data_IF_231582365596
#
_entry.id   IF_231582365596
#
_cell.length_a   1.000
_cell.length_b   1.000
_cell.length_c   1.000
_cell.angle_alpha   90.00
_cell.angle_beta   90.00
_cell.angle_gamma   90.00
#
_symmetry.space_group_name_H-M   'P 1'
#
loop_
_entity.id
_entity.type
_entity.pdbx_description
1 polymer ?
#
# COMPACT_ATOMS: atom_id res chain seq x y z
N UNK A 1 -15.05 -10.58 3.48
CA UNK A 1 -13.99 -10.17 3.97
C UNK A 1 -13.61 -8.82 2.84
N UNK A 2 -12.66 -7.79 3.78
CA UNK A 2 -12.05 -7.33 2.50
C UNK A 2 -10.48 -7.15 3.19
N UNK A 3 -9.43 -7.55 2.36
CA UNK A 3 -8.06 -7.66 2.96
C UNK A 3 -7.01 -6.06 2.28
N UNK A 4 -6.52 -5.56 2.88
CA UNK A 4 -5.82 -4.16 2.60
C UNK A 4 -4.31 -4.67 2.28
N UNK A 5 -3.92 -5.13 1.76
CA UNK A 5 -2.95 -5.22 1.78
C UNK A 5 -1.91 -4.08 1.48
N UNK A 6 -0.79 -3.73 2.15
CA UNK A 6 -0.25 -2.32 2.54
C UNK A 6 1.59 -2.79 2.69
N UNK A 7 2.31 -1.59 2.37
CA UNK A 7 3.59 -1.73 2.32
C UNK A 7 4.37 -0.23 2.71
N UNK A 8 5.20 0.14 2.91
CA UNK A 8 5.97 1.61 2.84
C UNK A 8 7.17 2.02 1.75
N UNK A 9 7.49 3.03 1.55
CA UNK A 9 8.44 3.22 0.52
C UNK A 9 8.92 4.96 0.89
N UNK A 10 9.72 4.95 0.70
CA UNK A 10 11.29 5.76 1.80
C UNK A 10 11.40 5.50 3.33
N UNK A 11 12.59 6.52 3.70
CA UNK A 11 12.90 5.63 5.14
C UNK A 11 12.49 6.87 5.72
N UNK A 12 11.77 7.02 7.52
CA UNK A 12 11.15 7.77 8.26
C UNK A 12 12.91 8.56 8.99
N UNK A 13 13.68 7.74 8.67
CA UNK A 13 14.90 7.96 9.29
C UNK A 13 15.84 8.84 8.50
N UNK A 14 16.27 8.08 7.25
CA UNK A 14 16.72 8.55 6.47
C UNK A 14 16.90 10.11 6.06
N UNK A 15 17.64 11.05 6.58
CA UNK A 15 17.11 12.38 6.04
C UNK A 15 17.24 13.27 4.67
N UNK A 16 17.91 11.94 3.85
CA UNK A 16 18.08 12.27 2.42
C UNK A 16 16.53 12.26 1.62
N UNK A 17 15.87 11.66 1.92
CA UNK A 17 14.78 10.80 1.79
C UNK A 17 13.29 11.69 2.42
N UNK A 18 13.39 12.82 1.78
CA UNK A 18 11.77 13.81 1.93
C UNK A 18 10.74 13.47 2.61
N UNK A 19 10.28 11.93 1.41
CA UNK A 19 8.99 11.61 1.58
C UNK A 19 9.23 10.35 2.18
N UNK A 20 7.61 10.16 2.67
CA UNK A 20 7.22 8.45 3.83
C UNK A 20 6.09 8.24 2.93
N UNK A 21 6.14 7.25 2.54
CA UNK A 21 4.64 6.99 1.97
C UNK A 21 3.91 5.35 2.44
N UNK A 22 2.92 5.06 3.09
CA UNK A 22 2.33 4.35 3.08
C UNK A 22 1.03 3.92 2.47
N UNK A 23 1.39 2.59 1.42
CA UNK A 23 0.13 2.56 0.47
C UNK A 23 0.00 0.99 -0.02
N UNK A 24 -1.23 0.80 -0.53
CA UNK A 24 -1.73 -0.75 -0.47
C UNK A 24 -3.05 -0.38 -1.60
N UNK A 25 -3.81 -1.91 -1.58
CA UNK A 25 -4.02 -2.47 -1.84
C UNK A 25 -5.80 -3.41 -1.54
N UNK A 26 -6.78 -2.64 -1.71
CA UNK A 26 -7.74 -3.45 -0.92
C UNK A 26 -8.23 -4.23 -2.26
N UNK A 27 -8.97 -5.59 -1.53
CA UNK A 27 -9.61 -6.47 -2.42
C UNK A 27 -10.55 -7.52 -1.82
N UNK A 28 -11.53 -7.73 -2.47
CA UNK A 28 -12.30 -9.00 -1.64
C UNK A 28 -11.64 -9.96 -1.48
N UNK A 29 -11.45 -10.99 0.31
CA UNK A 29 -10.35 -11.97 -0.08
C UNK A 29 -10.47 -12.98 -1.00
N UNK A 30 -11.74 -13.61 -1.68
CA UNK A 30 -11.87 -14.45 -2.88
C UNK A 30 -11.17 -13.80 -4.19
N UNK A 31 -10.82 -12.50 -4.27
CA UNK A 31 -9.80 -12.36 -5.37
C UNK A 31 -8.31 -12.63 -5.36
N UNK A 32 -7.66 -13.36 -4.11
CA UNK A 32 -6.27 -13.28 -3.53
C UNK A 32 -6.01 -14.07 -4.54
N UNK A 33 -6.42 -15.32 -4.66
CA UNK A 33 -6.11 -16.48 -5.80
C UNK A 33 -6.04 -15.70 -6.95
N UNK A 34 -6.61 -14.76 -7.55
CA UNK A 34 -7.03 -14.86 -8.93
C UNK A 34 -5.24 -13.49 -9.06
N UNK A 35 -5.14 -12.80 -8.44
CA UNK A 35 -3.92 -11.72 -8.01
C UNK A 35 -3.08 -12.51 -8.13
N UNK A 36 -2.83 -13.64 -7.14
CA UNK A 36 -1.62 -14.30 -6.97
C UNK A 36 -0.97 -15.21 -8.42
N UNK A 37 -2.29 -15.90 -9.24
CA UNK A 37 -1.65 -16.44 -9.97
C UNK A 37 -1.50 -15.86 -11.16
N UNK A 38 -1.99 -13.93 -11.40
CA UNK A 38 -1.38 -13.55 -12.40
C UNK A 38 -0.17 -12.77 -11.89
N UNK A 39 0.28 -12.26 -10.97
CA UNK A 39 1.52 -12.40 -10.40
C UNK A 39 2.77 -13.24 -10.94
N UNK A 40 2.31 -14.22 -10.27
CA UNK A 40 2.98 -15.76 -10.73
C UNK A 40 2.97 -15.97 -11.98
N UNK A 41 2.33 -15.39 -12.99
CA UNK A 41 2.70 -15.39 -14.70
C UNK A 41 3.65 -14.52 -14.80
N UNK A 42 3.52 -13.39 -14.08
CA UNK A 42 4.91 -12.39 -14.70
C UNK A 42 6.41 -12.90 -13.84
N UNK A 43 6.13 -13.12 -12.79
CA UNK A 43 7.30 -14.00 -12.13
C UNK A 43 8.19 -15.07 -13.52
N UNK A 44 7.13 -16.01 -13.64
CA UNK A 44 7.42 -17.28 -14.36
C UNK A 44 7.78 -16.81 -15.75
N UNK A 45 8.01 -15.70 -16.26
CA UNK A 45 8.69 -15.02 -17.74
C UNK A 45 9.90 -15.12 -17.42
N UNK A 46 10.46 -14.44 -15.87
CA UNK A 46 11.27 -14.44 -15.84
C UNK A 46 12.70 -15.40 -15.10
N UNK A 47 11.69 -16.59 -14.70
CA UNK A 47 12.52 -17.80 -14.06
C UNK A 47 10.95 -19.18 -14.34
N UNK A 48 11.30 -19.51 -15.24
CA UNK A 48 9.98 -20.68 -15.35
C UNK A 48 10.26 -22.16 -14.37
N UNK A 49 11.67 -22.14 -14.35
CA UNK A 49 11.79 -23.51 -13.70
C UNK A 49 11.36 -23.44 -11.89
N UNK A 50 11.48 -22.16 -11.41
CA UNK A 50 10.76 -21.82 -9.81
C UNK A 50 10.49 -20.38 -9.79
N UNK A 51 9.22 -20.33 -10.28
CA UNK A 51 8.83 -18.61 -10.46
C UNK A 51 9.04 -18.36 -8.59
N UNK A 52 8.98 -18.93 -7.50
CA UNK A 52 8.82 -18.93 -6.50
C UNK A 52 10.32 -17.78 -5.82
N UNK A 53 11.53 -17.91 -6.75
CA UNK A 53 12.44 -17.66 -6.31
C UNK A 53 12.78 -15.87 -7.11
N UNK A 54 11.37 -15.69 -7.71
CA UNK A 54 11.63 -14.06 -8.35
C UNK A 54 10.55 -13.43 -7.64
N UNK A 55 11.37 -12.40 -6.88
CA UNK A 55 10.59 -11.90 -6.15
C UNK A 55 10.62 -9.95 -7.18
N UNK A 56 8.85 -9.73 -6.74
CA UNK A 56 8.23 -8.47 -7.83
C UNK A 56 8.32 -7.19 -6.38
N UNK A 57 9.64 -6.65 -6.41
CA UNK A 57 9.97 -5.84 -5.61
C UNK A 57 10.41 -4.37 -6.37
N UNK A 58 9.99 -3.22 -6.23
CA UNK A 58 9.75 -2.11 -6.99
C UNK A 58 11.39 -1.43 -7.25
N UNK A 59 11.74 -1.42 -5.96
CA UNK A 59 13.55 -0.66 -5.37
C UNK A 59 14.39 -1.66 -6.65
N UNK A 60 14.77 -2.95 -6.23
CA UNK A 60 15.57 -4.08 -6.79
C UNK A 60 15.10 -4.28 -8.49
N UNK A 61 13.57 -4.23 -8.48
CA UNK A 61 13.48 -4.48 -10.12
C UNK A 61 14.09 -2.96 -10.84
N UNK A 62 13.63 -2.08 -10.51
CA UNK A 62 13.60 -0.82 -10.89
C UNK A 62 15.75 -0.13 -11.29
N UNK A 63 16.21 -0.42 -10.22
CA UNK A 63 17.65 -0.46 -9.98
C UNK A 63 18.82 -1.02 -10.75
N UNK A 64 17.80 -2.70 -10.94
CA UNK A 64 18.68 -3.50 -11.42
C UNK A 64 19.62 -4.47 -10.04
N UNK A 65 19.06 -4.49 -9.01
CA UNK A 65 19.79 -5.16 -8.05
C UNK A 65 19.75 -6.83 -8.24
N UNK A 66 20.47 -7.32 -7.47
CA UNK A 66 20.29 -8.88 -7.25
C UNK A 66 19.74 -9.46 -8.49
N UNK A 67 18.70 -10.57 -8.19
CA UNK A 67 18.14 -10.94 -8.91
C UNK A 67 17.95 -10.19 -10.69
N UNK A 68 17.27 -8.90 -10.17
CA UNK A 68 17.11 -8.80 -12.03
C UNK A 68 18.37 -7.48 -12.41
N UNK A 69 19.50 -7.92 -12.04
CA UNK A 69 20.77 -7.80 -12.56
C UNK A 69 21.01 -7.94 -13.71
N UNK A 70 20.22 -9.08 -14.34
CA UNK A 70 20.60 -9.43 -15.57
C UNK A 70 19.82 -9.40 -16.57
N UNK A 71 18.47 -8.92 -16.66
CA UNK A 71 17.33 -8.13 -17.62
C UNK A 71 17.86 -6.78 -17.50
N UNK A 72 17.99 -5.96 -19.29
CA UNK A 72 18.07 -4.76 -19.31
C UNK A 72 16.45 -3.61 -18.63
N UNK A 73 16.89 -2.51 -18.29
CA UNK A 73 16.05 -1.84 -17.65
C UNK A 73 15.09 -1.95 -18.00
N UNK A 74 14.22 -1.75 -19.73
CA UNK A 74 12.92 -1.94 -20.37
C UNK A 74 12.63 -3.23 -19.87
N UNK A 75 13.23 -4.00 -20.01
CA UNK A 75 12.41 -5.10 -19.60
C UNK A 75 11.53 -5.32 -17.94
N UNK A 76 12.40 -4.31 -17.29
CA UNK A 76 12.28 -4.52 -15.81
C UNK A 76 10.87 -3.43 -15.38
N UNK A 77 11.54 -2.79 -15.81
CA UNK A 77 9.69 -1.67 -15.99
C UNK A 77 8.97 -2.11 -16.70
N UNK A 78 8.77 -2.58 -17.71
CA UNK A 78 7.72 -3.22 -18.34
C UNK A 78 7.18 -4.56 -17.23
N UNK A 79 8.09 -5.11 -16.46
CA UNK A 79 7.17 -5.87 -15.86
C UNK A 79 6.89 -5.41 -14.50
N UNK A 80 7.14 -4.19 -14.34
CA UNK A 80 6.54 -3.46 -12.39
C UNK A 80 5.28 -3.08 -13.66
N UNK A 81 5.03 -2.21 -14.74
CA UNK A 81 3.63 -1.90 -15.56
C UNK A 81 3.05 -2.86 -15.41
N UNK A 82 3.58 -4.28 -16.16
CA UNK A 82 2.59 -5.38 -16.26
C UNK A 82 2.13 -5.79 -14.63
N UNK A 83 2.54 -5.78 -13.65
CA UNK A 83 2.15 -6.24 -12.22
C UNK A 83 1.32 -5.30 -12.10
N UNK A 84 1.28 -4.31 -11.90
CA UNK A 84 0.22 -2.75 -11.73
C UNK A 84 -0.76 -2.85 -12.78
N UNK A 85 -1.22 -3.43 -13.87
CA UNK A 85 -1.72 -3.12 -14.64
C UNK A 85 -3.13 -4.45 -14.65
N UNK A 86 -2.31 -5.62 -13.72
CA UNK A 86 -3.35 -5.95 -13.16
C UNK A 86 -4.57 -5.51 -12.51
N UNK A 87 -4.00 -4.60 -11.56
CA UNK A 87 -4.73 -3.06 -10.75
C UNK A 87 -5.95 -3.34 -11.23
N UNK A 88 -6.27 -2.54 -12.75
CA UNK A 88 -6.54 -2.27 -13.62
C UNK A 88 -7.94 -3.17 -14.48
N UNK A 89 -7.69 -4.38 -14.41
CA UNK A 89 -8.32 -5.58 -14.82
C UNK A 89 -9.04 -6.08 -14.04
N UNK A 90 -8.70 -5.81 -12.89
CA UNK A 90 -9.21 -6.73 -11.26
C UNK A 90 -10.66 -5.86 -11.36
N UNK A 91 -11.16 -7.13 -10.21
CA UNK A 91 -12.86 -6.58 -9.95
C UNK A 91 -13.01 -4.70 -9.94
N UNK A 92 -13.78 -4.23 -9.88
CA UNK A 92 -14.15 -2.71 -10.14
C UNK A 92 -14.43 -2.10 -8.49
N UNK A 93 -14.13 -3.07 -7.42
CA UNK A 93 -14.46 -3.10 -6.13
C UNK A 93 -12.96 -2.95 -5.12
N UNK A 94 -12.06 -3.55 -6.17
CA UNK A 94 -10.38 -3.16 -5.52
C UNK A 94 -9.96 -1.84 -5.94
N UNK A 95 -9.37 -1.39 -4.93
CA UNK A 95 -8.93 0.10 -4.24
C UNK A 95 -7.90 -0.33 -3.67
N UNK A 96 -6.95 1.09 -4.16
CA UNK A 96 -5.66 1.47 -3.74
C UNK A 96 -6.27 2.80 -2.56
N UNK A 97 -5.04 2.65 -1.88
CA UNK A 97 -5.08 3.97 -0.97
C UNK A 97 -3.68 3.92 -0.82
N UNK A 98 -3.80 5.23 -0.29
CA UNK A 98 -1.84 5.64 -0.14
C UNK A 98 -2.28 6.81 0.61
N UNK A 99 -0.91 7.54 1.72
CA UNK A 99 -0.89 8.37 2.37
C UNK A 99 0.96 8.44 2.08
N UNK A 100 0.72 9.51 1.58
CA UNK A 100 1.93 10.48 1.08
C UNK A 100 2.36 11.67 2.21
N UNK A 101 3.50 11.25 3.16
CA UNK A 101 4.09 12.40 4.08
C UNK A 101 5.74 12.98 3.59
N UNK A 102 5.35 14.58 3.20
CA UNK A 102 6.24 15.14 3.46
C UNK A 102 7.37 15.49 4.52
N UNK A 103 8.17 14.93 5.05
CA UNK A 103 8.78 15.10 6.31
C UNK A 103 9.13 16.46 6.83
N UNK A 104 9.88 17.49 5.78
CA UNK A 104 9.96 18.62 6.06
C UNK A 104 8.91 19.10 6.74
N UNK A 105 7.56 19.14 5.86
CA UNK A 105 6.15 19.50 6.48
C UNK A 105 6.08 19.49 8.10
N UNK A 106 6.27 18.10 8.38
CA UNK A 106 6.09 17.40 10.14
C UNK A 106 6.74 19.07 11.26
N UNK A 107 5.99 18.87 11.57
CA UNK A 107 6.58 20.10 12.75
C UNK A 107 6.60 21.43 12.72
N UNK A 108 6.31 21.96 11.33
CA UNK A 108 6.00 22.97 11.22
C UNK A 108 4.72 23.54 12.10
N UNK A 109 4.84 24.62 12.38
CA UNK A 109 4.03 25.88 13.42
C UNK A 109 2.74 25.67 13.13
N UNK A 110 1.43 25.06 13.53
CA UNK A 110 -0.04 24.84 13.20
C UNK A 110 -0.12 23.48 11.90
N UNK A 111 0.34 23.00 11.52
CA UNK A 111 0.65 21.61 10.92
C UNK A 111 0.20 20.56 11.84
N UNK A 112 0.11 20.26 12.38
CA UNK A 112 -0.30 19.46 14.02
C UNK A 112 -1.71 18.46 13.35
N UNK A 113 -1.19 17.68 12.71
CA UNK A 113 -2.33 16.79 12.32
C UNK A 113 -2.39 15.36 13.15
N UNK A 114 -3.39 15.43 13.95
CA UNK A 114 -3.04 13.72 14.74
C UNK A 114 -2.19 13.81 16.54
N UNK A 115 -1.59 15.60 16.54
CA UNK A 115 -0.92 15.64 17.67
C UNK A 115 0.41 15.02 17.57
N UNK A 116 0.91 14.53 16.54
CA UNK A 116 2.32 13.82 16.33
C UNK A 116 3.21 13.76 15.16
N UNK A 117 3.98 14.27 15.79
CA UNK A 117 5.47 14.51 14.15
C UNK A 117 6.29 13.09 13.88
N UNK A 118 5.30 11.85 14.49
CA UNK A 118 6.03 10.77 14.04
C UNK A 118 4.96 10.56 12.30
N UNK A 119 5.54 10.47 11.43
CA UNK A 119 5.18 9.81 10.12
C UNK A 119 4.44 8.47 9.87
N UNK A 120 4.78 7.23 10.93
CA UNK A 120 4.61 6.41 10.97
C UNK A 120 2.62 6.06 11.45
N UNK A 121 3.07 7.51 12.54
CA UNK A 121 1.94 7.04 13.34
C UNK A 121 0.80 7.82 12.16
N UNK A 122 1.45 9.36 11.51
CA UNK A 122 0.00 10.02 10.94
C UNK A 122 -0.49 8.84 9.17
N UNK A 123 0.47 8.54 8.77
CA UNK A 123 0.62 7.29 7.72
C UNK A 123 -0.28 6.43 8.20
N UNK A 124 0.14 5.61 9.24
CA UNK A 124 -1.16 4.66 9.38
C UNK A 124 -2.45 5.15 9.99
N UNK A 125 -2.64 5.94 11.06
CA UNK A 125 -3.93 6.67 11.23
C UNK A 125 -4.93 7.33 10.01
N UNK A 126 -4.00 7.71 8.83
CA UNK A 126 -4.68 8.07 7.24
C UNK A 126 -5.15 7.08 6.73
N UNK A 127 -4.49 6.30 6.70
CA UNK A 127 -4.51 4.95 5.87
C UNK A 127 -5.91 3.91 6.42
N UNK A 128 -5.85 3.76 7.84
CA UNK A 128 -7.09 3.26 8.43
C UNK A 128 -7.86 3.80 8.71
N UNK A 129 -7.72 5.02 8.90
CA UNK A 129 -9.29 5.51 8.33
C UNK A 129 -9.79 5.54 7.18
N UNK A 130 -9.37 5.89 6.35
CA UNK A 130 -9.73 5.72 4.97
C UNK A 130 -10.04 4.90 4.20
N UNK A 131 -9.63 3.28 5.18
CA UNK A 131 -10.02 1.95 4.69
C UNK A 131 -11.20 1.84 5.30
N UNK A 132 -11.26 2.11 6.43
CA UNK A 132 -12.20 1.72 7.51
C UNK A 132 -13.88 2.47 7.15
N UNK A 133 -13.67 4.17 6.70
CA UNK A 133 -14.55 4.74 5.82
C UNK A 133 -14.93 3.82 4.37
N UNK A 134 -14.04 3.17 3.76
CA UNK A 134 -14.68 2.51 2.73
C UNK A 134 -15.56 1.20 2.97
N UNK A 135 -14.88 0.62 4.00
CA UNK A 135 -15.36 -1.01 4.43
C UNK A 135 -17.42 -0.21 4.89
N UNK A 136 -17.74 0.98 5.82
CA UNK A 136 -18.59 1.61 6.01
C UNK A 136 -19.37 2.05 4.46
N UNK A 137 -18.65 2.78 3.59
CA UNK A 137 -20.10 2.86 2.32
C UNK A 137 -20.46 1.45 1.88
N UNK A 138 -19.37 0.09 2.00
CA UNK A 138 -19.62 -1.14 1.35
C UNK A 138 -20.83 -2.12 2.34
N UNK A 139 -21.36 -1.53 3.14
CA UNK A 139 -22.54 -1.58 3.96
C UNK A 139 -23.64 -1.78 3.22
N UNK A 140 -24.66 -2.88 3.56
CA UNK A 140 -25.68 -3.27 2.65
C UNK A 140 -26.29 -3.96 3.58
N UNK A 141 -27.84 -2.86 3.86
CA UNK A 141 -28.81 -3.17 4.68
C UNK A 141 -28.38 -4.13 5.96
N UNK A 142 -28.59 -5.18 5.99
CA UNK A 142 -27.92 -5.94 7.67
C UNK A 142 -26.38 -6.31 7.52
N UNK A 143 -25.72 -6.53 6.42
CA UNK A 143 -24.28 -6.95 5.49
C UNK A 143 -23.76 -5.79 5.85
N UNK A 144 -22.71 -5.87 7.19
CA UNK A 144 -21.60 -5.32 7.60
C UNK A 144 -20.68 -5.54 7.33
N UNK A 145 -19.98 -4.56 6.31
CA UNK A 145 -18.08 -5.02 5.81
C UNK A 145 -17.46 -5.27 6.49
N UNK A 146 -16.33 -6.09 6.74
CA UNK A 146 -15.30 -6.01 7.93
C UNK A 146 -13.94 -6.35 6.89
N UNK A 147 -12.82 -5.90 7.63
CA UNK A 147 -11.30 -5.68 6.74
C UNK A 147 -10.53 -6.41 7.66
N UNK A 148 -9.09 -6.74 6.98
CA UNK A 148 -8.10 -7.05 7.97
C UNK A 148 -6.92 -5.94 6.79
N UNK A 149 -6.06 -5.22 7.84
CA UNK A 149 -4.64 -4.69 7.16
C UNK A 149 -3.66 -5.74 6.94
N UNK A 150 -2.79 -5.91 6.13
CA UNK A 150 -1.46 -6.98 6.29
C UNK A 150 -0.46 -6.30 5.25
N UNK A 151 0.47 -6.19 6.13
CA UNK A 151 1.88 -5.96 5.65
C UNK A 151 2.92 -6.51 5.46
N UNK A 152 4.07 -6.44 4.78
CA UNK A 152 5.45 -6.56 4.95
C UNK A 152 5.72 -6.59 6.34
N UNK A 153 6.57 -7.69 6.86
CA UNK A 153 7.60 -7.50 8.24
C UNK A 153 8.38 -6.42 8.41
N UNK A 154 8.07 -6.21 9.13
CA UNK A 154 9.30 -4.70 9.02
C UNK A 154 9.35 -4.42 10.91
N UNK A 155 10.15 -3.09 11.56
CA UNK A 155 10.76 -3.37 11.91
C UNK A 155 9.41 -1.92 12.83
N UNK A 156 8.44 -1.83 12.47
CA UNK A 156 7.26 -0.93 12.76
C UNK A 156 6.04 -1.55 13.20
N UNK A 157 5.88 -3.42 13.45
CA UNK A 157 5.13 -4.00 13.16
C UNK A 157 4.67 -4.02 14.72
N UNK A 158 5.40 -3.38 15.89
CA UNK A 158 4.89 -4.06 17.49
C UNK A 158 4.45 -2.09 17.19
N UNK A 159 4.71 -1.21 17.20
CA UNK A 159 4.42 0.16 16.76
C UNK A 159 2.84 0.27 16.18
N UNK A 160 2.75 -0.85 14.89
CA UNK A 160 1.62 -0.30 14.35
C UNK A 160 0.39 -1.07 15.09
N UNK A 161 0.86 -2.18 15.41
CA UNK A 161 -0.04 -3.12 16.31
C UNK A 161 -0.48 -2.07 17.26
N UNK A 162 0.33 -1.59 17.85
CA UNK A 162 -0.71 -0.91 19.36
C UNK A 162 -1.31 0.61 18.80
N UNK A 163 -1.03 1.24 17.86
CA UNK A 163 -1.75 1.82 17.26
C UNK A 163 -3.02 1.52 16.72
N UNK A 164 -3.13 0.53 16.15
CA UNK A 164 -4.30 -0.15 15.58
C UNK A 164 -5.16 -0.18 17.15
N UNK A 165 -4.50 -1.21 17.99
CA UNK A 165 -5.12 -1.44 18.95
C UNK A 165 -5.99 0.03 19.71
N UNK A 166 -4.85 0.61 20.09
CA UNK A 166 -5.52 2.26 20.38
C UNK A 166 -6.55 2.70 19.63
N UNK A 167 -6.14 2.41 18.53
CA UNK A 167 -7.53 3.24 17.50
C UNK A 167 -8.95 2.74 17.00
N UNK A 168 -8.61 1.41 17.50
CA UNK A 168 -10.04 0.60 18.01
C UNK A 168 -10.65 0.56 19.42
N UNK A 169 -9.74 0.79 20.24
CA UNK A 169 -10.81 1.00 21.79
C UNK A 169 -10.90 2.44 22.00
N UNK A 170 -9.72 3.00 21.86
CA UNK A 170 -9.79 4.47 22.39
C UNK A 170 -10.36 5.29 21.81
N UNK A 171 -10.05 5.48 20.34
CA UNK A 171 -10.09 6.15 19.01
C UNK A 171 -8.98 7.11 18.93
N UNK A 172 -8.87 7.94 17.99
CA UNK A 172 -7.67 8.98 17.34
C UNK A 172 -8.43 10.08 16.54
N UNK A 173 -7.91 10.75 15.83
CA UNK A 173 -8.57 12.54 15.50
C UNK A 173 -9.32 12.14 15.50
N UNK A 174 -9.86 10.67 14.05
CA UNK A 174 -11.15 10.97 13.46
C UNK A 174 -12.09 9.47 13.96
N UNK A 175 -11.81 9.49 15.20
CA UNK A 175 -12.62 8.70 15.80
C UNK A 175 -12.56 7.10 16.27
N UNK A 176 -13.09 6.20 16.00
CA UNK A 176 -12.63 5.04 16.45
C UNK A 176 -12.88 3.90 14.89
N UNK A 177 -11.93 3.18 14.89
CA UNK A 177 -11.93 2.16 13.85
C UNK A 177 -12.83 1.24 13.99
N UNK A 178 -14.11 1.01 13.39
CA UNK A 178 -14.96 -0.02 14.19
C UNK A 178 -15.13 -0.89 13.00
N UNK A 179 -14.46 -1.05 11.67
CA UNK A 179 -14.95 -2.21 10.77
C UNK A 179 -13.30 -2.69 10.58
N UNK A 180 -12.53 -2.81 11.11
CA UNK A 180 -11.58 -4.03 11.28
C UNK A 180 -11.92 -5.28 12.17
N UNK A 181 -11.34 -6.30 11.39
CA UNK A 181 -11.53 -7.70 12.08
C UNK A 181 -10.83 -7.92 13.20
N UNK A 182 -9.46 -7.77 12.99
CA UNK A 182 -8.06 -7.77 13.55
C UNK A 182 -7.34 -6.59 13.58
N UNK A 183 -6.54 -6.78 14.53
CA UNK A 183 -5.05 -5.32 14.61
C UNK A 183 -4.05 -6.41 13.37
N UNK A 184 -3.66 -5.49 12.88
CA UNK A 184 -2.60 -5.57 11.27
C UNK A 184 -2.21 -6.77 11.74
N UNK A 185 -1.79 -7.75 10.57
CA UNK A 185 -1.16 -9.07 10.18
C UNK A 185 0.02 -8.22 9.69
N UNK A 186 1.15 -9.44 9.72
CA UNK A 186 2.81 -9.36 9.47
C UNK A 186 2.70 -10.56 8.55
N UNK A 187 3.03 -10.63 6.72
CA UNK A 187 3.64 -11.54 6.65
C UNK A 187 4.71 -10.98 5.94
N UNK A 188 5.60 -12.35 5.23
CA UNK A 188 6.90 -12.09 4.76
C UNK A 188 6.59 -12.10 3.28
N UNK A 189 6.99 -11.14 2.53
CA UNK A 189 6.98 -10.48 1.12
C UNK A 189 7.04 -12.11 0.51
N UNK A 190 8.48 -12.48 0.54
CA UNK A 190 8.54 -13.97 -0.26
C UNK A 190 7.43 -14.88 -0.53
N UNK A 191 6.81 -14.83 0.57
CA UNK A 191 5.21 -15.70 0.48
C UNK A 191 4.60 -15.14 0.20
N UNK A 192 4.20 -14.06 -0.17
CA UNK A 192 3.00 -13.09 -0.30
C UNK A 192 3.05 -12.31 -2.06
N UNK A 193 2.51 -12.94 -2.93
CA UNK A 193 3.00 -12.34 -4.10
C UNK A 193 1.73 -10.11 -3.89
N UNK A 194 0.70 -10.80 -3.02
CA UNK A 194 -0.10 -9.86 -3.10
C UNK A 194 0.92 -8.21 -1.66
N UNK A 195 1.29 -9.00 -0.94
CA UNK A 195 2.69 -7.82 -0.38
C UNK A 195 3.61 -7.25 -1.83
N UNK A 196 3.57 -8.24 -2.42
CA UNK A 196 4.99 -7.51 -3.75
C UNK A 196 4.06 -6.45 -4.62
N UNK A 197 2.59 -6.91 -4.52
CA UNK A 197 1.96 -6.13 -5.20
C UNK A 197 2.06 -5.03 -4.44
N UNK A 198 1.82 -4.70 -2.97
CA UNK A 198 1.72 -3.85 -2.30
C UNK A 198 2.91 -3.23 -2.55
N UNK A 199 3.83 -3.22 -2.41
CA UNK A 199 5.04 -2.68 -2.59
C UNK A 199 5.37 -1.93 -3.77
N UNK A 200 4.79 -2.47 -5.08
CA UNK A 200 4.92 -2.49 -5.87
C UNK A 200 4.08 -0.87 -6.58
N UNK A 201 3.33 -0.61 -5.63
CA UNK A 201 1.99 0.48 -5.16
C UNK A 201 2.60 1.81 -4.67
N UNK A 202 3.44 1.41 -3.64
CA UNK A 202 3.69 2.14 -2.75
C UNK A 202 5.11 2.47 -3.33
N UNK A 203 6.04 1.75 -3.99
CA UNK A 203 7.16 2.46 -4.88
C UNK A 203 6.48 3.18 -5.63
N UNK A 204 5.77 2.88 -6.52
CA UNK A 204 4.75 3.80 -7.16
C UNK A 204 4.56 5.14 -6.99
N UNK A 205 3.70 5.18 -5.99
CA UNK A 205 3.99 6.52 -5.29
C UNK A 205 4.59 7.14 -4.73
N UNK A 206 5.76 6.73 -4.09
CA UNK A 206 6.83 7.08 -3.54
C UNK A 206 7.38 8.07 -5.04
N UNK A 207 7.86 6.92 -5.98
CA UNK A 207 8.83 8.41 -7.05
C UNK A 207 7.98 9.13 -7.36
N UNK A 208 6.88 8.96 -7.80
CA UNK A 208 5.49 9.91 -8.26
C UNK A 208 6.26 11.38 -7.24
N UNK A 209 6.00 11.15 -5.77
CA UNK A 209 6.39 12.61 -4.68
C UNK A 209 7.93 12.81 -5.09
N UNK A 210 8.84 11.71 -5.13
CA UNK A 210 9.93 11.94 -4.69
C UNK A 210 10.86 12.27 -5.72
N UNK A 211 10.51 12.25 -6.93
CA UNK A 211 11.51 11.77 -8.58
C UNK A 211 10.54 12.09 -9.25
N UNK A 212 9.17 12.86 -9.28
CA UNK A 212 8.74 13.09 -10.41
C UNK A 212 8.42 12.39 -11.53
N UNK A 213 8.36 11.23 -11.02
CA UNK A 213 8.06 10.16 -12.12
C UNK A 213 6.54 9.43 -11.80
N UNK A 214 5.87 10.03 -12.88
CA UNK A 214 4.33 9.05 -12.52
C UNK A 214 4.16 8.05 -13.37
N UNK A 215 5.26 7.64 -14.39
CA UNK A 215 5.09 6.29 -14.94
C UNK A 215 4.09 5.35 -14.53
N UNK A 216 4.86 4.86 -13.12
CA UNK A 216 4.30 3.64 -12.87
C UNK A 216 2.52 4.00 -11.96
N UNK A 217 2.66 5.02 -11.46
CA UNK A 217 1.26 5.78 -10.67
C UNK A 217 0.12 5.72 -11.74
N UNK A 218 0.35 6.04 -12.96
CA UNK A 218 -0.90 6.24 -13.83
C UNK A 218 -1.26 5.11 -14.31
N UNK A 219 -0.31 3.80 -14.10
CA UNK A 219 -1.31 2.70 -14.51
C UNK A 219 -2.72 2.26 -13.70
N UNK A 220 -2.38 3.03 -12.00
CA UNK A 220 -3.48 2.46 -11.63
C UNK A 220 -3.79 3.34 -10.71
N UNK A 221 -3.86 4.67 -11.04
CA UNK A 221 -4.28 6.16 -10.84
C UNK A 221 -5.67 6.28 -11.08
N UNK A 222 -7.05 5.72 -11.64
CA UNK A 222 -7.96 5.70 -11.65
C UNK A 222 -8.32 4.06 -10.80
N UNK A 223 -7.88 3.85 -10.14
CA UNK A 223 -8.40 2.95 -8.94
C UNK A 223 -7.70 3.32 -7.32
N UNK A 224 -7.69 5.15 -7.48
CA UNK A 224 -7.24 4.98 -6.20
C UNK A 224 -8.95 5.68 -5.55
N UNK A 225 -9.01 5.34 -4.32
CA UNK A 225 -10.67 5.24 -3.39
C UNK A 225 -10.90 6.30 -4.29
N UNK A 226 -12.71 6.61 -4.67
CA UNK A 226 -13.06 7.79 -4.70
C UNK A 226 -14.47 7.42 -4.44
N UNK A 227 -15.21 8.33 -4.17
CA UNK A 227 -16.61 7.77 -3.56
C UNK A 227 -17.35 10.08 -3.94
N UNK A 228 -18.53 9.85 -4.74
CA UNK A 228 -19.39 11.29 -4.99
C UNK A 228 -18.40 12.09 -5.32
N UNK A 229 -17.12 11.65 -6.68
CA UNK A 229 -16.63 12.97 -7.28
C UNK A 229 -15.40 13.20 -6.74
N UNK A 230 -15.05 12.75 -5.20
CA UNK A 230 -14.21 13.21 -4.03
C UNK A 230 -13.43 11.96 -3.93
N UNK A 231 -11.81 11.96 -4.21
CA UNK A 231 -10.78 11.49 -3.81
C UNK A 231 -10.40 10.75 -2.37
N UNK A 232 -11.33 10.19 -2.03
CA UNK A 232 -10.79 9.43 -0.73
C UNK A 232 -8.96 8.33 -0.23
N UNK A 233 -8.92 8.48 -1.37
CA UNK A 233 -7.62 6.72 -1.34
C UNK A 233 -6.46 7.46 -1.25
N UNK A 234 -6.66 8.35 -1.20
CA UNK A 234 -5.48 9.53 -1.38
C UNK A 234 -5.28 10.36 -0.44
N UNK A 235 -4.14 10.67 0.62
CA UNK A 235 -4.21 11.66 1.88
C UNK A 235 -2.76 12.14 1.12
N UNK A 236 -2.54 13.37 1.04
CA UNK A 236 -1.04 14.29 0.57
C UNK A 236 -0.95 15.07 2.33
N UNK A 237 0.42 14.69 2.39
CA UNK A 237 0.94 15.84 4.16
C UNK A 237 2.09 16.47 3.09
N UNK A 238 2.34 17.61 2.53
CA UNK A 238 2.95 18.19 1.60
C UNK A 238 3.71 19.45 2.60
#
# INVERSE_FOLDING_TARGET
MHLLYADESGSVTDANQNFFVLAGISLFERQGYWFANRLDAIAHRFNPADSSSVELHGSPMFSGRGFWRQFPLSVRKQAIIDSLAIIQRSHASNRIFACVIKKSSLGQAGRLVSGSNDPIRLAFEQLSTRFDHYLTRLHHSNDTQRGVIIFDKSTYESTIQSLATNFRTIGHTWGILRNFSEVPLFLDSRASRLIQLADLVAYSVFRKYSKDDSTFFDVFANRIDQHAGVVHGLYEFL
#
